data_IF_064917450924
#
_entry.id   IF_064917450924
#
_cell.length_a   1.000
_cell.length_b   1.000
_cell.length_c   1.000
_cell.angle_alpha   90.00
_cell.angle_beta   90.00
_cell.angle_gamma   90.00
#
_symmetry.space_group_name_H-M   'P 1'
#
loop_
_entity.id
_entity.type
_entity.pdbx_description
1 polymer ?
#
# COMPACT_ATOMS: atom_id res chain seq x y z
N UNK A 1 -13.76 -19.55 40.26
CA UNK A 1 -13.50 -18.30 39.73
C UNK A 1 -14.38 -17.21 40.08
N UNK A 2 -13.90 -15.93 40.12
CA UNK A 2 -14.52 -14.53 40.66
C UNK A 2 -15.11 -14.07 39.33
N UNK A 3 -16.64 -13.98 39.47
CA UNK A 3 -17.14 -13.51 38.44
C UNK A 3 -16.38 -11.71 38.52
N UNK A 4 -16.30 -11.75 36.86
CA UNK A 4 -15.92 -10.26 36.50
C UNK A 4 -17.21 -9.19 36.62
N UNK A 5 -17.00 -8.70 37.53
CA UNK A 5 -18.21 -7.59 37.72
C UNK A 5 -18.03 -6.41 37.25
N UNK A 6 -17.78 -6.13 36.44
CA UNK A 6 -17.42 -5.36 35.04
C UNK A 6 -17.23 -5.17 33.79
N UNK A 7 -18.52 -6.76 33.59
CA UNK A 7 -17.88 -7.28 31.72
C UNK A 7 -18.61 -5.97 31.29
N UNK A 8 -18.77 -4.96 30.96
CA UNK A 8 -19.27 -3.83 30.68
C UNK A 8 -17.53 -3.45 29.93
N UNK A 9 -16.99 -2.70 30.73
CA UNK A 9 -15.95 -2.32 30.65
C UNK A 9 -14.72 -3.49 30.12
N UNK A 10 -14.54 -4.60 30.62
CA UNK A 10 -14.07 -5.71 29.82
C UNK A 10 -14.20 -5.77 28.43
N UNK A 11 -15.21 -5.58 27.93
CA UNK A 11 -15.99 -5.48 26.09
C UNK A 11 -15.05 -4.27 25.66
N UNK A 12 -14.93 -2.78 26.23
CA UNK A 12 -14.93 -0.95 26.00
C UNK A 12 -13.18 -1.65 25.69
N UNK A 13 -12.44 -2.50 26.56
CA UNK A 13 -11.40 -1.95 26.38
C UNK A 13 -10.90 -3.49 25.38
N UNK A 14 -11.69 -4.65 24.77
CA UNK A 14 -11.43 -5.15 24.05
C UNK A 14 -11.45 -4.98 22.67
N UNK A 15 -12.87 -4.32 22.12
CA UNK A 15 -12.62 -2.86 21.40
C UNK A 15 -12.08 -1.93 20.67
N UNK A 16 -11.15 -1.39 22.03
CA UNK A 16 -10.53 -0.34 21.98
C UNK A 16 -8.86 -0.81 20.82
N UNK A 17 -8.45 -2.30 21.72
CA UNK A 17 -7.63 -2.74 21.21
C UNK A 17 -7.63 -3.43 20.25
N UNK A 18 -8.74 -4.22 19.57
CA UNK A 18 -8.72 -4.30 18.23
C UNK A 18 -8.95 -3.38 16.80
N UNK A 19 -9.34 -2.16 17.50
CA UNK A 19 -9.41 -1.42 16.37
C UNK A 19 -8.15 -0.29 16.57
N UNK A 20 -6.97 -0.52 17.58
CA UNK A 20 -5.88 -0.26 17.74
C UNK A 20 -4.77 -0.85 16.38
N UNK A 21 -5.16 -2.23 16.39
CA UNK A 21 -4.24 -3.12 15.52
C UNK A 21 -5.00 -3.19 14.18
N UNK A 22 -5.82 -2.58 13.32
CA UNK A 22 -6.51 -2.47 12.17
C UNK A 22 -5.73 -0.78 12.01
N UNK A 23 -5.57 0.18 12.14
CA UNK A 23 -4.86 1.38 11.97
C UNK A 23 -3.62 1.45 11.25
N UNK A 24 -2.43 -0.36 11.24
CA UNK A 24 -1.40 0.25 10.78
C UNK A 24 -1.53 -0.49 9.14
N UNK A 25 -2.57 -0.72 8.63
CA UNK A 25 -2.43 -1.11 7.42
C UNK A 25 -1.79 0.41 6.53
N UNK A 26 -0.42 1.15 6.22
CA UNK A 26 -0.08 2.35 5.49
C UNK A 26 0.84 1.55 4.52
N UNK A 27 0.64 1.19 3.38
CA UNK A 27 1.16 0.27 2.41
C UNK A 27 2.01 2.06 2.02
N UNK A 28 3.49 2.20 2.59
CA UNK A 28 4.26 3.52 2.10
C UNK A 28 4.44 3.29 0.44
N UNK A 29 4.28 3.59 -0.16
CA UNK A 29 5.06 3.35 -1.64
C UNK A 29 6.20 4.17 -2.00
N UNK A 30 7.27 3.81 -1.37
CA UNK A 30 8.55 4.25 -1.36
C UNK A 30 8.67 4.95 -2.71
N UNK A 31 8.91 6.32 -3.34
CA UNK A 31 9.20 6.76 -4.43
C UNK A 31 10.61 7.34 -4.05
N UNK A 32 11.38 6.54 -4.25
CA UNK A 32 12.89 6.31 -4.36
C UNK A 32 13.32 7.42 -5.41
N UNK A 33 13.58 8.53 -4.87
CA UNK A 33 14.28 9.74 -5.59
C UNK A 33 15.99 9.22 -6.21
N UNK A 34 16.33 8.41 -6.33
CA UNK A 34 17.59 7.96 -6.78
C UNK A 34 17.45 8.54 -8.08
N UNK A 35 17.85 9.32 -8.67
CA UNK A 35 18.45 10.03 -9.72
C UNK A 35 17.72 9.26 -11.30
N UNK A 36 16.50 9.71 -10.85
CA UNK A 36 15.80 8.37 -11.84
C UNK A 36 16.40 8.27 -13.16
N UNK A 37 16.34 6.49 -13.34
CA UNK A 37 16.07 5.60 -14.63
C UNK A 37 15.18 6.13 -15.13
N UNK A 38 15.64 6.29 -16.71
CA UNK A 38 14.28 6.25 -17.27
C UNK A 38 13.24 5.23 -16.85
N UNK A 39 12.07 5.38 -16.77
CA UNK A 39 10.48 4.60 -16.35
C UNK A 39 10.68 3.31 -17.27
N UNK A 40 11.08 2.19 -16.86
CA UNK A 40 11.35 0.89 -17.82
C UNK A 40 10.06 0.66 -18.39
N UNK A 41 10.14 0.10 -19.69
CA UNK A 41 8.88 0.11 -20.86
C UNK A 41 7.56 -0.57 -20.25
N UNK A 42 7.91 -1.40 -19.71
CA UNK A 42 6.49 -2.37 -19.08
C UNK A 42 6.14 -1.92 -17.99
N UNK A 43 7.00 -0.75 -17.12
CA UNK A 43 6.16 0.00 -16.06
C UNK A 43 5.60 1.34 -16.64
N UNK A 44 5.77 2.52 -17.73
CA UNK A 44 5.25 2.49 -18.26
C UNK A 44 3.89 2.11 -19.07
N UNK A 45 3.79 1.51 -19.96
CA UNK A 45 2.78 1.20 -20.04
C UNK A 45 1.76 0.28 -18.93
N UNK A 46 2.24 -0.27 -18.13
CA UNK A 46 1.00 -0.21 -16.82
C UNK A 46 0.61 0.92 -16.44
N UNK A 47 1.50 2.10 -16.12
CA UNK A 47 0.40 3.75 -16.04
C UNK A 47 0.27 4.20 -17.05
N UNK A 48 0.27 3.82 -18.36
CA UNK A 48 0.14 4.35 -19.18
C UNK A 48 -1.78 3.82 -19.86
N UNK A 49 -1.92 2.47 -19.39
CA UNK A 49 -2.82 1.70 -19.98
C UNK A 49 -2.73 1.18 -21.15
N UNK A 50 -1.58 1.27 -22.00
CA UNK A 50 -1.71 0.83 -23.62
C UNK A 50 -1.05 -0.26 -24.00
N UNK A 51 -1.63 -0.73 -24.44
CA UNK A 51 -1.75 -2.70 -25.18
C UNK A 51 0.18 -2.93 -25.42
N UNK A 52 0.28 -2.15 -25.47
CA UNK A 52 1.96 -2.04 -26.00
C UNK A 52 3.06 -1.45 -25.39
N UNK A 53 4.37 -1.63 -24.70
CA UNK A 53 5.12 -0.86 -25.13
C UNK A 53 6.46 -0.54 -25.17
N UNK A 54 5.68 -0.73 -26.66
CA UNK A 54 6.67 -0.23 -27.99
C UNK A 54 7.28 0.87 -28.35
N UNK A 55 6.20 1.66 -27.76
CA UNK A 55 6.31 2.96 -27.75
C UNK A 55 7.19 3.66 -26.67
N UNK A 56 7.41 3.08 -25.73
CA UNK A 56 8.41 3.56 -24.43
C UNK A 56 9.57 2.54 -24.83
N UNK A 57 9.86 1.59 -25.80
CA UNK A 57 11.51 0.78 -26.02
C UNK A 57 12.50 1.79 -26.51
N UNK A 58 13.89 1.94 -26.25
CA UNK A 58 14.96 2.84 -26.41
C UNK A 58 14.96 2.66 -28.04
N UNK A 59 15.02 3.63 -28.56
CA UNK A 59 15.14 3.50 -30.62
C UNK A 59 13.88 3.70 -31.12
N UNK A 60 12.68 3.67 -30.14
CA UNK A 60 11.56 3.87 -31.03
C UNK A 60 10.71 5.22 -31.67
N UNK A 61 11.11 6.06 -30.93
CA UNK A 61 10.84 7.55 -31.51
C UNK A 61 12.23 8.25 -32.18
N UNK A 62 12.85 7.50 -32.96
CA UNK A 62 13.70 8.13 -33.83
C UNK A 62 12.93 8.73 -35.41
#
# INVERSE_FOLDING_TARGET
MKPLKNSRFFAIILIALFSISLSNCSVGVRTNSVKSKPLPPGQAKKITGEKSAKRYAPGQNK
#
